data_IF_652117220568
#
_entry.id   IF_652117220568
#
_cell.length_a   1.000
_cell.length_b   1.000
_cell.length_c   1.000
_cell.angle_alpha   90.00
_cell.angle_beta   90.00
_cell.angle_gamma   90.00
#
_symmetry.space_group_name_H-M   'P 1'
#
loop_
_entity.id
_entity.type
_entity.pdbx_description
1 polymer ?
#
# COMPACT_ATOMS: atom_id res chain seq x y z
N UNK A 1 17.66 2.69 3.60
CA UNK A 1 18.06 2.56 1.97
C UNK A 1 18.22 0.90 2.15
N UNK A 2 17.89 0.50 0.62
CA UNK A 2 17.92 -0.97 0.48
C UNK A 2 18.81 -1.22 -0.31
N UNK A 3 19.56 -2.03 0.22
CA UNK A 3 21.21 -2.67 -0.39
C UNK A 3 21.19 -2.31 -1.69
N UNK A 4 19.92 -3.59 -2.46
CA UNK A 4 20.29 -3.70 -3.51
C UNK A 4 18.68 -2.77 -4.34
N UNK A 5 18.92 -2.18 -5.50
CA UNK A 5 17.83 -1.43 -6.26
C UNK A 5 16.93 -2.43 -6.61
N UNK A 6 15.33 -2.66 -6.82
CA UNK A 6 14.66 -3.36 -8.07
C UNK A 6 14.97 -2.46 -8.97
N UNK A 7 15.05 -3.84 -10.13
CA UNK A 7 15.35 -3.79 -10.87
C UNK A 7 14.06 -3.81 -12.28
N UNK A 8 14.17 -3.39 -13.30
CA UNK A 8 12.39 -3.41 -13.92
C UNK A 8 12.28 -4.70 -14.81
N UNK A 9 11.64 -5.55 -14.38
CA UNK A 9 11.15 -6.53 -15.71
C UNK A 9 11.47 -8.10 -14.62
N UNK A 10 11.33 -7.58 -13.51
CA UNK A 10 12.05 -8.74 -12.90
C UNK A 10 10.67 -9.13 -11.56
N UNK A 11 11.13 -10.10 -10.99
CA UNK A 11 9.66 -10.94 -9.88
C UNK A 11 10.51 -11.21 -8.73
N UNK A 12 10.13 -10.41 -7.77
CA UNK A 12 10.45 -10.20 -6.45
C UNK A 12 9.51 -10.95 -5.50
N UNK A 13 9.97 -11.79 -4.56
CA UNK A 13 9.66 -12.17 -3.33
C UNK A 13 9.80 -11.36 -2.10
N UNK A 14 8.39 -10.67 -1.47
CA UNK A 14 8.47 -9.74 -0.42
C UNK A 14 7.78 -10.47 0.67
N UNK A 15 8.61 -10.86 1.50
CA UNK A 15 8.00 -11.11 3.24
C UNK A 15 7.97 -10.44 3.93
N UNK A 16 7.18 -10.33 4.67
CA UNK A 16 6.42 -9.58 5.78
C UNK A 16 6.61 -10.13 6.86
N UNK A 17 7.02 -9.40 8.49
CA UNK A 17 7.00 -10.40 9.52
C UNK A 17 6.53 -9.46 10.74
N UNK A 18 6.20 -9.46 11.58
CA UNK A 18 5.98 -8.34 12.73
C UNK A 18 7.15 -8.44 13.57
N UNK A 19 7.35 -7.69 14.32
CA UNK A 19 8.17 -7.29 15.21
C UNK A 19 8.00 -8.07 16.60
N UNK A 20 8.33 -9.40 17.23
CA UNK A 20 8.95 -9.97 18.29
C UNK A 20 7.28 -11.06 17.95
N UNK A 21 6.98 -11.36 16.88
CA UNK A 21 6.06 -12.52 16.26
C UNK A 21 4.75 -12.23 16.73
N UNK A 22 4.25 -10.75 16.75
CA UNK A 22 2.94 -10.36 17.28
C UNK A 22 1.83 -10.53 16.02
N UNK A 23 0.95 -11.23 15.95
CA UNK A 23 -0.04 -11.35 14.96
C UNK A 23 -0.84 -10.06 14.78
N UNK A 24 -0.46 -9.63 13.27
CA UNK A 24 -0.92 -8.36 12.81
C UNK A 24 -1.80 -7.42 11.86
N UNK A 25 -2.66 -9.31 11.49
CA UNK A 25 -3.75 -8.94 10.81
C UNK A 25 -4.63 -10.17 11.51
N UNK A 26 -5.41 -9.34 11.83
CA UNK A 26 -6.67 -10.12 13.23
C UNK A 26 -7.78 -9.67 12.70
N UNK A 27 -8.08 -9.18 12.01
CA UNK A 27 -9.51 -8.61 11.00
C UNK A 27 -9.19 -8.55 9.69
N UNK A 28 -10.32 -8.83 8.44
CA UNK A 28 -10.39 -8.94 7.38
C UNK A 28 -10.46 -6.93 6.98
N UNK A 29 -10.42 -6.29 8.20
CA UNK A 29 -10.14 -4.81 8.10
C UNK A 29 -8.90 -4.37 7.73
N UNK A 30 -7.93 -5.07 8.10
CA UNK A 30 -6.62 -4.90 8.53
C UNK A 30 -5.71 -5.55 7.07
N UNK A 31 -6.44 -7.22 6.57
CA UNK A 31 -6.03 -7.71 5.27
C UNK A 31 -6.60 -6.89 4.31
N UNK A 32 -7.69 -6.45 3.97
CA UNK A 32 -7.90 -5.50 3.22
C UNK A 32 -7.15 -3.78 3.06
N UNK A 33 -6.84 -2.94 4.17
CA UNK A 33 -6.25 -2.08 4.34
C UNK A 33 -4.90 -2.20 3.83
N UNK A 34 -4.45 -3.40 3.96
CA UNK A 34 -2.58 -3.68 3.49
C UNK A 34 -2.88 -3.87 1.71
N UNK A 35 -3.81 -4.73 1.57
CA UNK A 35 -4.49 -5.11 -0.14
C UNK A 35 -4.28 -3.47 -1.00
N UNK A 36 -5.02 -2.43 -0.34
CA UNK A 36 -5.53 -1.56 -0.89
C UNK A 36 -4.04 -0.31 -0.79
N UNK A 37 -3.29 -0.43 0.20
CA UNK A 37 -1.79 0.41 0.57
C UNK A 37 -1.02 -0.19 -0.77
N UNK A 38 -0.85 -1.24 -0.90
CA UNK A 38 0.00 -2.26 -1.68
C UNK A 38 -0.12 -1.83 -3.46
N UNK A 39 -1.56 -1.58 -3.56
CA UNK A 39 -2.40 -1.06 -4.70
C UNK A 39 -1.75 0.70 -4.58
N UNK A 40 -2.12 1.28 -3.64
CA UNK A 40 -2.24 2.96 -3.24
C UNK A 40 -0.37 3.60 -4.02
N UNK A 41 0.35 2.76 -3.54
CA UNK A 41 1.85 3.13 -3.59
C UNK A 41 2.26 2.46 -4.56
N UNK A 42 1.20 1.99 -5.35
CA UNK A 42 2.22 1.60 -7.14
C UNK A 42 2.01 3.09 -7.96
N UNK A 43 1.23 4.06 -7.44
CA UNK A 43 1.14 5.26 -8.23
C UNK A 43 2.57 5.71 -7.87
N UNK A 44 3.52 6.57 -8.92
CA UNK A 44 4.77 7.27 -8.18
C UNK A 44 4.55 8.65 -7.54
N UNK A 45 4.81 9.42 -6.80
CA UNK A 45 4.38 10.33 -5.83
C UNK A 45 2.90 10.38 -5.40
N UNK A 46 2.34 10.11 -4.84
CA UNK A 46 0.59 9.84 -4.76
C UNK A 46 0.83 11.44 -4.29
N UNK A 47 -0.19 12.65 -4.10
CA UNK A 47 -0.52 13.42 -4.03
C UNK A 47 -1.04 13.81 -2.64
N UNK A 48 -1.76 12.77 -1.97
CA UNK A 48 -2.01 12.42 -0.31
C UNK A 48 -0.57 11.37 0.60
N UNK A 49 -1.02 11.51 1.36
CA UNK A 49 -0.65 9.86 2.20
C UNK A 49 -1.77 8.95 2.41
N UNK A 50 -1.61 8.14 2.18
CA UNK A 50 -2.45 6.73 1.99
C UNK A 50 -3.92 6.72 3.03
N UNK A 51 -3.15 7.04 4.60
CA UNK A 51 -4.14 7.15 5.50
C UNK A 51 -5.85 8.52 5.18
N UNK A 52 -4.77 9.80 4.77
CA UNK A 52 -5.86 10.78 4.35
C UNK A 52 -6.78 10.14 3.18
N UNK A 53 -6.29 9.36 2.08
CA UNK A 53 -6.60 9.20 0.63
C UNK A 53 -7.83 8.25 1.71
N UNK A 54 -7.50 6.85 2.60
CA UNK A 54 -8.49 5.79 2.87
C UNK A 54 -9.57 6.67 3.78
N UNK A 55 -9.41 7.87 4.16
CA UNK A 55 -10.68 8.63 5.22
C UNK A 55 -11.39 9.37 3.95
N UNK A 56 -11.54 9.47 2.94
CA UNK A 56 -12.14 10.38 2.23
C UNK A 56 -13.40 9.47 1.66
N UNK A 57 -14.42 10.28 1.86
CA UNK A 57 -15.77 9.69 1.72
C UNK A 57 -16.12 9.13 0.20
N UNK A 58 -15.22 9.68 -1.09
CA UNK A 58 -16.22 9.71 -2.18
C UNK A 58 -14.53 9.08 -3.19
N UNK A 59 -14.35 8.03 -2.45
CA UNK A 59 -13.33 7.24 -3.07
C UNK A 59 -13.02 7.05 -4.26
N UNK A 60 -14.29 7.11 -5.31
CA UNK A 60 -14.27 6.65 -6.57
C UNK A 60 -14.06 7.87 -7.44
N UNK A 61 -14.32 9.01 -7.32
CA UNK A 61 -14.62 10.02 -7.55
C UNK A 61 -12.79 10.66 -7.09
N UNK A 62 -11.89 10.68 -6.78
CA UNK A 62 -11.27 10.74 -5.94
C UNK A 62 -9.71 9.96 -6.17
N UNK A 63 -10.16 8.55 -6.65
CA UNK A 63 -8.84 7.93 -7.74
C UNK A 63 -8.93 8.51 -9.21
N UNK A 64 -9.67 8.74 -9.36
CA UNK A 64 -9.83 9.04 -11.02
C UNK A 64 -9.05 10.72 -11.07
N UNK A 65 -9.26 11.22 -9.74
CA UNK A 65 -8.67 12.55 -10.34
C UNK A 65 -7.40 12.91 -9.94
N UNK A 66 -6.68 11.76 -8.83
CA UNK A 66 -5.24 11.31 -8.58
C UNK A 66 -4.24 10.65 -9.04
N UNK A 67 -5.02 9.46 -9.89
CA UNK A 67 -4.15 8.50 -9.90
C UNK A 67 -4.65 7.77 -11.80
N UNK A 68 -5.27 8.86 -12.44
CA UNK A 68 -5.51 8.65 -13.53
C UNK A 68 -4.68 9.92 -14.89
#
# INVERSE_FOLDING_TARGET
MRKHPLINGKTYHVFTRSIAGYEIFRSDREYNRILNLLKYYKVENPPLRFSVFEELKDKGNSYHKYFD
#
